data_IF_653310455697
#
_entry.id   IF_653310455697
#
_cell.length_a   1.000
_cell.length_b   1.000
_cell.length_c   1.000
_cell.angle_alpha   90.00
_cell.angle_beta   90.00
_cell.angle_gamma   90.00
#
_symmetry.space_group_name_H-M   'P 1'
#
loop_
_entity.id
_entity.type
_entity.pdbx_description
1 polymer ?
#
# COMPACT_ATOMS: atom_id res chain seq x y z
N UNK A 1 21.27 -5.82 14.04
CA UNK A 1 19.77 -5.45 14.09
C UNK A 1 19.20 -5.81 15.66
N UNK A 2 18.18 -4.75 15.74
CA UNK A 2 17.70 -5.10 17.13
C UNK A 2 16.46 -6.35 16.54
N UNK A 3 16.60 -7.04 17.91
CA UNK A 3 15.30 -8.41 17.75
C UNK A 3 13.75 -7.46 18.02
N UNK A 4 13.15 -7.74 16.94
CA UNK A 4 11.49 -6.72 17.55
C UNK A 4 11.16 -7.10 19.01
N UNK A 5 10.80 -6.33 20.13
CA UNK A 5 10.29 -6.55 21.37
C UNK A 5 9.05 -7.26 21.07
N UNK A 6 8.49 -7.93 22.42
CA UNK A 6 7.50 -8.19 22.52
C UNK A 6 6.61 -7.19 22.58
N UNK A 7 6.28 -6.17 23.02
CA UNK A 7 4.86 -5.01 22.41
C UNK A 7 5.26 -4.71 21.36
N UNK A 8 6.41 -4.49 20.65
CA UNK A 8 6.19 -4.53 19.16
C UNK A 8 5.33 -5.36 18.23
N UNK A 9 6.05 -6.63 18.20
CA UNK A 9 4.90 -7.94 17.85
C UNK A 9 3.39 -7.91 18.71
N UNK A 10 3.43 -7.77 19.61
CA UNK A 10 1.57 -7.29 20.29
C UNK A 10 0.93 -6.32 19.41
N UNK A 11 1.75 -5.40 19.12
CA UNK A 11 1.15 -4.12 17.90
C UNK A 11 1.23 -4.38 16.66
N UNK A 12 1.73 -4.99 15.93
CA UNK A 12 1.52 -5.68 14.90
C UNK A 12 0.87 -6.63 15.04
N UNK A 13 0.32 -8.20 15.72
CA UNK A 13 -0.53 -8.48 16.03
C UNK A 13 -2.16 -7.96 15.90
N UNK A 14 -2.22 -7.06 16.93
CA UNK A 14 -3.41 -6.31 16.73
C UNK A 14 -4.23 -5.70 15.15
N UNK A 15 -3.14 -5.31 14.90
CA UNK A 15 -3.01 -4.47 13.42
C UNK A 15 -3.89 -5.73 12.93
N UNK A 16 -3.09 -6.92 12.42
CA UNK A 16 -3.32 -7.96 11.48
C UNK A 16 -4.80 -8.09 11.98
N UNK A 17 -5.13 -8.59 13.09
CA UNK A 17 -5.82 -9.05 13.88
C UNK A 17 -7.19 -7.98 12.98
N UNK A 18 -7.10 -6.53 13.50
CA UNK A 18 -8.08 -5.18 12.89
C UNK A 18 -8.08 -5.47 11.56
N UNK A 19 -6.76 -6.00 10.86
CA UNK A 19 -7.22 -6.43 9.10
C UNK A 19 -8.19 -7.24 8.75
N UNK A 20 -7.84 -8.32 9.26
CA UNK A 20 -8.58 -9.46 9.18
C UNK A 20 -10.03 -9.52 9.09
N UNK A 21 -10.39 -8.43 10.43
CA UNK A 21 -11.81 -8.42 10.79
C UNK A 21 -12.65 -7.46 9.79
N UNK A 22 -11.94 -6.57 9.13
CA UNK A 22 -11.98 -5.18 8.47
C UNK A 22 -12.33 -6.07 7.08
N UNK A 23 -11.64 -7.00 6.81
CA UNK A 23 -11.89 -7.51 5.33
C UNK A 23 -13.10 -8.59 5.72
N UNK A 24 -13.76 -9.15 6.46
CA UNK A 24 -14.39 -10.31 7.20
C UNK A 24 -13.98 -11.24 7.04
N UNK A 25 -12.62 -11.67 7.35
CA UNK A 25 -12.41 -13.24 7.11
C UNK A 25 -11.79 -14.03 8.55
N UNK A 26 -12.51 -15.06 8.87
CA UNK A 26 -11.86 -16.10 9.68
C UNK A 26 -10.24 -15.90 9.68
N UNK A 27 -9.40 -16.61 10.11
CA UNK A 27 -7.96 -16.99 10.78
C UNK A 27 -7.61 -18.16 9.76
N UNK A 28 -8.26 -18.81 9.53
CA UNK A 28 -8.49 -19.84 8.49
C UNK A 28 -8.45 -19.81 6.89
N UNK A 29 -9.13 -18.51 6.79
CA UNK A 29 -9.17 -17.45 5.29
C UNK A 29 -7.84 -17.15 5.50
N UNK A 30 -7.87 -16.40 6.62
CA UNK A 30 -6.77 -15.36 6.40
C UNK A 30 -5.34 -16.41 6.36
N UNK A 31 -5.28 -17.36 6.70
CA UNK A 31 -3.84 -18.57 6.87
C UNK A 31 -4.03 -18.85 5.59
N UNK A 32 -5.03 -19.93 4.87
CA UNK A 32 -5.26 -19.84 3.53
C UNK A 32 -4.67 -18.81 2.32
N UNK A 33 -5.46 -17.58 2.61
CA UNK A 33 -4.81 -16.67 1.73
C UNK A 33 -3.26 -16.14 1.98
N UNK A 34 -2.50 -16.25 2.81
CA UNK A 34 -1.29 -16.03 2.86
C UNK A 34 -0.34 -17.07 3.05
N UNK A 35 -0.83 -18.63 2.13
CA UNK A 35 -0.58 -19.70 1.92
C UNK A 35 0.32 -19.94 3.42
N UNK A 36 -0.47 -19.77 4.40
CA UNK A 36 0.03 -20.50 5.76
C UNK A 36 -0.25 -21.35 6.25
N UNK A 37 0.22 -22.08 7.16
CA UNK A 37 -0.89 -23.16 8.40
C UNK A 37 -1.41 -22.46 9.03
N UNK A 38 -2.31 -22.60 9.73
CA UNK A 38 -3.33 -21.91 10.59
C UNK A 38 -2.27 -21.72 12.07
N UNK A 39 -1.82 -22.92 12.16
CA UNK A 39 -1.01 -22.67 13.44
C UNK A 39 0.34 -21.34 13.05
N UNK A 40 0.93 -21.31 12.62
CA UNK A 40 2.04 -20.34 12.15
C UNK A 40 0.88 -18.66 11.45
N UNK A 41 0.00 -18.97 11.33
CA UNK A 41 -1.16 -17.45 11.05
C UNK A 41 -1.00 -17.05 12.54
N UNK A 42 -1.51 -18.00 13.31
CA UNK A 42 -2.38 -17.82 14.87
C UNK A 42 -0.90 -16.93 15.78
N UNK A 43 0.40 -18.01 15.40
CA UNK A 43 1.61 -16.88 15.89
C UNK A 43 1.69 -15.27 15.49
N UNK A 44 1.33 -15.25 14.69
CA UNK A 44 1.61 -13.65 14.15
C UNK A 44 0.64 -12.77 15.28
N UNK A 45 -0.38 -13.63 15.35
CA UNK A 45 -1.47 -12.78 16.09
C UNK A 45 -1.48 -12.66 17.48
N UNK A 46 -1.05 -13.93 17.94
CA UNK A 46 -0.50 -13.50 19.47
C UNK A 46 1.22 -12.95 20.01
N UNK A 47 1.22 -12.07 18.76
CA UNK A 47 2.28 -11.81 18.71
C UNK A 47 3.37 -12.77 18.62
N UNK A 48 4.03 -13.53 18.49
CA UNK A 48 4.82 -14.67 18.49
C UNK A 48 5.87 -14.34 17.60
N UNK A 49 7.06 -14.82 17.90
CA UNK A 49 7.76 -14.71 16.60
C UNK A 49 8.22 -15.51 15.71
N UNK A 50 8.05 -14.90 14.55
CA UNK A 50 7.83 -15.88 13.35
C UNK A 50 8.78 -15.84 12.45
N UNK A 51 9.52 -16.22 11.05
CA UNK A 51 10.34 -15.78 10.09
C UNK A 51 9.73 -14.82 9.18
N UNK A 52 10.54 -14.25 8.78
CA UNK A 52 10.64 -12.65 7.28
C UNK A 52 9.85 -13.32 7.04
N UNK A 53 10.06 -14.42 5.77
CA UNK A 53 9.08 -15.08 4.85
C UNK A 53 7.52 -14.96 4.91
N UNK A 54 6.85 -15.29 6.19
CA UNK A 54 6.01 -15.37 6.69
C UNK A 54 5.61 -14.33 6.99
N UNK A 55 5.77 -13.13 7.38
CA UNK A 55 5.66 -11.46 7.42
C UNK A 55 5.35 -11.09 6.23
N UNK A 56 6.13 -11.15 5.20
CA UNK A 56 6.11 -10.72 3.64
C UNK A 56 4.70 -11.87 3.16
N UNK A 57 4.02 -12.66 3.19
CA UNK A 57 3.24 -13.41 3.09
C UNK A 57 1.88 -13.08 3.76
N UNK A 58 1.96 -12.09 4.90
CA UNK A 58 1.14 -11.73 5.76
C UNK A 58 0.77 -10.37 4.76
N UNK A 59 1.87 -9.27 4.53
CA UNK A 59 1.54 -8.08 3.92
C UNK A 59 1.10 -8.36 2.45
N UNK A 60 1.49 -9.30 1.84
CA UNK A 60 0.62 -9.48 0.91
C UNK A 60 -0.77 -10.08 0.86
N UNK A 61 -1.18 -11.48 1.71
CA UNK A 61 -2.51 -11.44 2.03
C UNK A 61 -3.47 -10.41 2.29
N UNK A 62 -2.96 -9.18 3.31
CA UNK A 62 -3.39 -8.50 3.96
C UNK A 62 -3.55 -7.22 2.99
N UNK A 63 -3.67 -7.30 1.84
CA UNK A 63 -3.18 -6.37 1.01
C UNK A 63 -2.22 -5.05 1.45
N UNK A 64 -1.22 -4.99 2.25
CA UNK A 64 -0.60 -4.24 2.81
C UNK A 64 0.51 -3.80 2.10
N UNK A 65 1.60 -2.66 2.00
CA UNK A 65 2.73 -2.09 1.70
C UNK A 65 4.02 -2.93 1.49
N UNK A 66 5.03 -3.83 0.96
CA UNK A 66 6.16 -4.50 1.22
C UNK A 66 6.99 -3.39 2.10
N UNK A 67 7.30 -4.54 3.70
CA UNK A 67 8.06 -4.12 4.17
C UNK A 67 6.86 -3.07 5.45
N UNK A 68 5.80 -3.25 5.69
CA UNK A 68 5.18 -2.63 6.31
C UNK A 68 5.08 -3.53 7.69
N UNK A 69 5.10 -4.86 8.18
CA UNK A 69 5.41 -5.40 8.99
C UNK A 69 6.40 -5.21 9.65
N UNK A 70 8.09 -5.07 8.81
CA UNK A 70 9.11 -4.78 9.28
C UNK A 70 8.76 -3.01 10.31
N UNK A 71 8.23 -2.47 9.59
CA UNK A 71 7.82 -0.97 9.99
C UNK A 71 7.63 -0.73 11.41
N UNK A 72 6.20 -1.83 11.49
CA UNK A 72 5.68 -1.55 12.83
C UNK A 72 6.43 -2.19 13.80
N UNK A 73 7.45 -3.29 13.50
CA UNK A 73 7.74 -4.21 14.31
C UNK A 73 8.68 -2.77 14.89
N UNK A 74 9.62 -1.91 13.65
CA UNK A 74 10.32 -1.23 14.42
C UNK A 74 10.06 0.36 14.86
N UNK A 75 8.66 0.56 15.11
CA UNK A 75 8.02 1.50 16.13
C UNK A 75 6.74 2.33 14.90
N UNK A 76 6.43 1.94 13.88
CA UNK A 76 5.20 2.37 13.33
C UNK A 76 3.97 1.65 13.88
N UNK A 77 2.83 2.59 14.14
CA UNK A 77 1.70 3.13 14.58
C UNK A 77 0.70 2.04 13.92
N UNK A 78 0.69 2.40 12.79
CA UNK A 78 -0.36 1.73 11.97
C UNK A 78 0.36 0.84 10.21
N UNK A 79 0.14 -0.15 9.96
CA UNK A 79 0.70 -0.70 8.83
C UNK A 79 0.48 -0.44 7.23
N UNK A 80 0.80 0.10 6.45
CA UNK A 80 0.55 0.88 5.18
C UNK A 80 -0.14 -0.28 4.55
N UNK A 81 -1.21 0.24 4.05
CA UNK A 81 -1.79 -0.42 2.77
C UNK A 81 -1.29 -0.11 1.32
N UNK A 82 -1.52 -1.29 0.69
CA UNK A 82 -0.80 -0.98 -1.12
C UNK A 82 -1.70 0.13 -1.62
N UNK A 83 -1.21 1.04 -2.08
CA UNK A 83 -2.04 2.25 -2.67
C UNK A 83 -2.74 3.11 -1.79
N UNK A 84 -2.05 3.12 -0.23
CA UNK A 84 -2.79 4.30 0.07
C UNK A 84 -2.16 5.23 -0.07
N UNK A 85 -2.51 6.44 0.31
CA UNK A 85 -1.65 7.90 0.24
C UNK A 85 -1.43 8.23 1.46
N UNK A 86 0.04 8.40 1.49
CA UNK A 86 1.07 8.81 2.73
C UNK A 86 1.54 9.80 2.55
N UNK A 87 1.07 11.04 3.34
CA UNK A 87 1.55 11.96 3.47
C UNK A 87 1.25 12.93 1.94
N UNK A 88 0.14 12.65 1.42
CA UNK A 88 -0.17 13.18 0.48
C UNK A 88 0.57 12.77 -0.71
N UNK A 89 0.94 11.48 -0.81
CA UNK A 89 1.89 10.95 -1.88
C UNK A 89 1.04 9.32 -1.91
N UNK A 90 1.06 9.11 -2.53
CA UNK A 90 -0.09 7.56 -3.56
C UNK A 90 1.11 6.56 -3.37
N UNK A 91 1.03 5.43 -2.75
CA UNK A 91 2.10 4.14 -2.54
C UNK A 91 1.83 3.79 -4.24
N UNK A 92 2.90 4.08 -5.29
CA UNK A 92 2.55 2.96 -6.74
C UNK A 92 3.23 2.07 -6.64
N UNK A 93 3.06 0.67 -7.35
CA UNK A 93 4.10 0.16 -7.00
C UNK A 93 5.31 -0.22 -8.12
N UNK A 94 4.42 0.55 -9.31
CA UNK A 94 5.09 0.33 -9.97
C UNK A 94 5.14 1.75 -10.70
N UNK A 95 5.88 2.61 -11.57
CA UNK A 95 6.29 3.92 -12.26
C UNK A 95 5.10 4.17 -13.48
N UNK A 96 4.61 2.81 -13.70
CA UNK A 96 3.58 2.71 -14.74
C UNK A 96 2.52 3.03 -14.49
N UNK A 97 2.01 2.96 -13.29
CA UNK A 97 0.70 3.09 -12.38
C UNK A 97 0.45 4.29 -12.01
N UNK A 98 2.05 4.69 -11.49
CA UNK A 98 1.91 6.36 -10.74
C UNK A 98 1.38 7.24 -11.79
N UNK A 99 1.84 7.07 -13.30
CA UNK A 99 1.99 8.01 -14.12
C UNK A 99 0.21 8.16 -14.29
N UNK A 100 -0.38 7.04 -14.60
CA UNK A 100 -1.71 6.50 -14.51
C UNK A 100 -2.84 7.60 -13.40
N UNK A 101 -2.34 7.25 -12.41
CA UNK A 101 -2.84 7.33 -11.26
C UNK A 101 -2.86 9.18 -11.02
N UNK A 102 -2.10 9.58 -11.58
CA UNK A 102 -1.74 11.02 -11.44
C UNK A 102 -2.08 11.64 -12.31
N UNK A 103 -2.65 11.07 -13.92
CA UNK A 103 -3.65 11.49 -14.67
C UNK A 103 -5.02 11.43 -14.49
N UNK A 104 -5.15 10.73 -13.84
CA UNK A 104 -6.60 9.98 -13.26
C UNK A 104 -6.69 11.61 -12.23
N UNK A 105 -5.86 11.70 -10.94
CA UNK A 105 -6.22 12.74 -10.46
C UNK A 105 -6.52 14.33 -10.61
N UNK A 106 -5.05 14.01 -11.79
CA UNK A 106 -5.62 15.81 -12.67
C UNK A 106 -7.13 15.59 -13.22
N UNK A 107 -7.39 14.94 -14.15
CA UNK A 107 -8.93 14.57 -14.43
C UNK A 107 -10.12 14.39 -13.42
N UNK A 108 -10.00 14.25 -12.44
CA UNK A 108 -10.86 14.53 -11.13
C UNK A 108 -10.76 16.00 -11.21
N UNK A 109 -10.15 16.44 -10.60
CA UNK A 109 -9.74 18.25 -10.41
C UNK A 109 -9.70 19.03 -10.47
N UNK A 110 -10.35 18.49 -12.49
CA UNK A 110 -10.62 19.12 -13.49
C UNK A 110 -12.40 19.43 -13.77
N UNK A 111 -12.85 18.04 -13.62
CA UNK A 111 -14.19 17.99 -13.26
C UNK A 111 -14.97 18.63 -12.02
N UNK A 112 -14.31 18.37 -10.70
CA UNK A 112 -14.73 19.14 -9.48
C UNK A 112 -14.64 20.84 -9.95
N UNK A 113 -13.46 21.16 -10.31
CA UNK A 113 -13.34 22.97 -10.42
C UNK A 113 -14.16 23.21 -12.05
N UNK A 114 -13.84 22.60 -12.53
CA UNK A 114 -14.60 23.04 -13.95
C UNK A 114 -15.16 22.32 -14.60
N UNK A 115 -16.95 22.27 -14.01
CA UNK A 115 -17.32 21.12 -14.62
C UNK A 115 -17.81 21.44 -16.44
N UNK A 116 -17.96 22.15 -16.83
CA UNK A 116 -18.12 23.24 -17.65
C UNK A 116 -17.22 23.15 -19.20
N UNK A 117 -16.27 22.75 -18.34
CA UNK A 117 -14.71 22.29 -19.55
C UNK A 117 -14.90 21.03 -20.93
N UNK A 118 -14.67 21.66 -22.07
CA UNK A 118 -15.24 19.94 -22.77
C UNK A 118 -14.23 18.68 -22.63
N UNK A 119 -14.13 17.54 -22.72
CA UNK A 119 -13.89 16.45 -21.97
C UNK A 119 -12.46 16.53 -23.11
N UNK A 120 -12.53 16.68 -24.00
CA UNK A 120 -11.43 16.98 -25.23
C UNK A 120 -10.61 17.69 -24.46
N UNK A 121 -10.27 19.11 -24.29
CA UNK A 121 -9.84 19.97 -23.59
C UNK A 121 -9.07 19.30 -22.28
N UNK A 122 -9.88 18.89 -21.96
CA UNK A 122 -9.55 18.31 -20.33
C UNK A 122 -8.35 17.67 -20.63
N UNK A 123 -8.93 16.59 -21.07
CA UNK A 123 -8.07 15.10 -22.01
C UNK A 123 -6.14 16.04 -22.16
N UNK A 124 -6.64 17.34 -22.74
CA UNK A 124 -5.37 17.74 -23.64
C UNK A 124 -4.55 18.04 -21.93
N UNK A 125 -5.21 18.87 -21.57
CA UNK A 125 -4.42 19.76 -20.17
C UNK A 125 -4.24 18.65 -18.72
N UNK A 126 -4.74 17.52 -19.14
CA UNK A 126 -4.29 16.13 -17.57
C UNK A 126 -3.04 15.79 -18.53
N UNK A 127 -3.21 15.62 -19.80
CA UNK A 127 -2.02 15.26 -20.67
C UNK A 127 -0.77 16.21 -19.95
N UNK A 128 -1.07 17.02 -20.96
CA UNK A 128 0.37 18.53 -20.81
C UNK A 128 0.96 18.51 -19.26
N UNK A 129 -0.21 18.40 -18.10
CA UNK A 129 0.15 18.48 -16.82
C UNK A 129 1.50 16.99 -16.47
N UNK A 130 0.94 15.93 -16.83
CA UNK A 130 1.70 14.65 -17.06
C UNK A 130 2.61 14.76 -17.37
N UNK A 131 3.19 15.38 -18.04
CA UNK A 131 4.39 15.42 -19.53
C UNK A 131 5.02 16.56 -18.34
N UNK A 132 4.61 17.69 -17.71
CA UNK A 132 5.33 18.34 -17.10
C UNK A 132 6.38 17.76 -16.36
N UNK A 133 5.23 17.18 -15.50
CA UNK A 133 5.46 16.55 -14.26
C UNK A 133 6.74 15.49 -14.50
N UNK A 134 6.77 14.67 -15.80
CA UNK A 134 7.16 13.59 -16.13
C UNK A 134 8.89 14.42 -16.27
N UNK A 135 8.99 15.57 -17.12
CA UNK A 135 10.42 16.19 -17.18
C UNK A 135 11.33 16.48 -16.26
N UNK A 136 9.87 16.50 -14.96
CA UNK A 136 10.79 17.24 -13.60
C UNK A 136 11.02 16.49 -12.69
N UNK A 137 10.70 14.66 -13.21
CA UNK A 137 11.26 13.85 -12.72
C UNK A 137 10.59 13.62 -10.98
N UNK A 138 9.27 14.12 -11.73
CA UNK A 138 8.72 14.03 -10.01
C UNK A 138 7.42 12.52 -10.36
N UNK A 139 7.04 12.26 -11.34
CA UNK A 139 6.87 10.97 -11.57
C UNK A 139 7.78 10.41 -12.78
N UNK A 140 7.50 9.09 -12.69
CA UNK A 140 9.08 8.41 -13.35
C UNK A 140 8.70 8.40 -14.58
N UNK A 141 10.50 8.64 -15.20
CA UNK A 141 10.23 8.88 -16.45
C UNK A 141 10.36 7.30 -17.17
N UNK A 142 9.99 7.49 -18.51
CA UNK A 142 9.87 6.38 -19.41
C UNK A 142 11.71 6.46 -19.10
N UNK A 143 12.21 5.25 -18.94
CA UNK A 143 13.41 4.67 -19.01
C UNK A 143 13.87 3.90 -20.59
N UNK A 144 13.30 4.91 -21.08
CA UNK A 144 14.22 4.33 -22.31
C UNK A 144 15.78 4.59 -22.71
N UNK A 145 16.02 3.72 -23.14
CA UNK A 145 17.90 3.48 -22.91
C UNK A 145 17.85 4.44 -24.65
#
# INVERSE_FOLDING_TARGET
MATPDADSRQRLARLVIKRRVELGWHKADAASKADLTITTYMRVEKGLSVRDVTYAKIEKALDWAPGACDAVLEGATEAQVAGEVIDGVRYAPTAAGLAEDAQQAVHDVFIATRPETPAGEMAEMSKAIVEELRKRGIIGGDSSP
#
